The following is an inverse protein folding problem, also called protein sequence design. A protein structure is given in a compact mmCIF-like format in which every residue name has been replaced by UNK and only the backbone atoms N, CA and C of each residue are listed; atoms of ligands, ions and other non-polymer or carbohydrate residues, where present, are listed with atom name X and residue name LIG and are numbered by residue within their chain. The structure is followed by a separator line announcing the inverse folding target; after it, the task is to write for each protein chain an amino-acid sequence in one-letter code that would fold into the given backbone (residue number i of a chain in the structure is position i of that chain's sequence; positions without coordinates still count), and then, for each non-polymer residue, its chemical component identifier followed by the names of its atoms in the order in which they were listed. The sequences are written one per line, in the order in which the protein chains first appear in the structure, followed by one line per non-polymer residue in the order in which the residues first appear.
data_IF_320335047777
#
_entry.id   IF_320335047777
#
_cell.length_a   1.000
_cell.length_b   1.000
_cell.length_c   1.000
_cell.angle_alpha   90.00
_cell.angle_beta   90.00
_cell.angle_gamma   90.00
#
_symmetry.space_group_name_H-M   'P 1'
#
loop_
_entity.id
_entity.type
_entity.pdbx_description
1 polymer ?
#
# COMPACT_ATOMS: atom_id res chain seq x y z
N UNK A 1 2.19 4.88 -19.73
CA UNK A 1 2.05 4.98 -18.08
C UNK A 1 0.53 4.43 -18.14
N UNK A 2 0.38 3.58 -17.67
CA UNK A 2 -1.19 2.76 -17.12
C UNK A 2 -1.41 3.23 -15.67
N UNK A 3 -2.70 3.66 -15.90
CA UNK A 3 -3.75 4.16 -14.68
C UNK A 3 -4.44 2.90 -14.68
N UNK A 4 -4.67 2.85 -13.07
CA UNK A 4 -5.98 1.76 -12.63
C UNK A 4 -6.66 2.69 -12.06
N UNK A 5 -8.04 2.27 -12.12
CA UNK A 5 -9.48 2.63 -11.87
C UNK A 5 -9.45 2.40 -9.84
N UNK A 6 -9.88 3.79 -9.59
CA UNK A 6 -9.58 3.85 -8.08
C UNK A 6 -11.12 2.96 -7.42
N UNK A 7 -12.02 3.26 -8.09
CA UNK A 7 -13.38 2.50 -7.93
C UNK A 7 -13.22 1.18 -7.64
N UNK A 8 -12.31 0.28 -8.34
CA UNK A 8 -12.06 -1.22 -7.94
C UNK A 8 -11.07 -1.41 -6.84
N UNK A 9 -10.72 -0.24 -6.34
CA UNK A 9 -9.52 -0.80 -5.50
C UNK A 9 -10.36 -0.22 -4.13
N UNK A 10 -11.45 0.66 -4.04
CA UNK A 10 -12.07 1.54 -2.84
C UNK A 10 -12.03 0.13 -1.84
N UNK A 11 -13.47 -1.12 -2.32
CA UNK A 11 -13.27 -1.79 -1.72
C UNK A 11 -12.65 -2.55 -0.49
N UNK A 12 -11.48 -2.71 -1.45
CA UNK A 12 -9.93 -3.60 -0.55
C UNK A 12 -8.98 -2.05 0.20
N UNK A 13 -9.39 -1.14 -0.14
CA UNK A 13 -8.69 0.24 0.97
C UNK A 13 -9.59 0.20 1.95
N UNK A 14 -10.74 0.16 2.00
CA UNK A 14 -12.17 0.50 2.90
C UNK A 14 -11.48 -0.29 4.37
N UNK A 15 -10.97 -1.95 4.01
CA UNK A 15 -11.05 -2.86 5.20
C UNK A 15 -9.66 -2.22 5.87
N UNK A 16 -8.59 -1.71 5.26
CA UNK A 16 -7.37 -1.36 5.89
C UNK A 16 -7.77 -0.23 6.20
N UNK A 17 -8.98 0.73 6.60
CA UNK A 17 -8.80 1.85 7.20
C UNK A 17 -8.67 1.97 8.98
N UNK A 18 -8.33 0.97 9.88
CA UNK A 18 -8.01 0.65 10.99
C UNK A 18 -6.89 0.71 11.12
N UNK A 19 -5.75 0.35 10.29
CA UNK A 19 -4.25 0.39 10.61
C UNK A 19 -3.37 1.42 9.22
N UNK A 20 -4.10 1.58 8.02
CA UNK A 20 -3.85 2.68 7.11
C UNK A 20 -4.37 3.87 7.15
N UNK A 21 -3.95 5.30 6.07
CA UNK A 21 -4.30 6.40 5.83
C UNK A 21 -5.15 6.13 4.40
N UNK A 22 -6.26 6.62 4.26
CA UNK A 22 -6.80 6.42 3.01
C UNK A 22 -5.78 6.55 1.62
N UNK A 23 -4.55 7.10 1.86
CA UNK A 23 -3.79 7.42 1.09
C UNK A 23 -3.01 6.08 0.57
N UNK A 24 -2.47 5.36 1.69
CA UNK A 24 -1.36 4.08 1.83
C UNK A 24 -2.47 2.99 1.33
N UNK A 25 -3.48 3.06 2.18
CA UNK A 25 -4.39 1.92 1.52
C UNK A 25 -4.96 1.84 0.68
N UNK A 26 -4.64 2.88 -0.52
CA UNK A 26 -4.87 2.81 -2.29
C UNK A 26 -3.55 1.93 -2.69
N UNK A 27 -2.87 2.36 -2.03
CA UNK A 27 -1.49 1.90 -2.65
C UNK A 27 -1.28 0.16 -2.20
N UNK A 28 -1.62 -0.02 -1.06
CA UNK A 28 -1.34 -1.15 -0.73
C UNK A 28 -2.89 -2.24 -1.44
N UNK A 29 -3.92 -1.47 -1.71
CA UNK A 29 -4.85 -2.02 -2.35
C UNK A 29 -4.40 -2.40 -4.17
N UNK A 30 -4.21 -1.57 -4.53
CA UNK A 30 -3.05 -1.75 -5.88
C UNK A 30 -1.95 -2.77 -6.12
N UNK A 31 -1.56 -2.18 -4.50
CA UNK A 31 -0.15 -3.71 -4.88
C UNK A 31 -0.54 -5.09 -4.35
N UNK A 32 -1.66 -5.45 -4.35
CA UNK A 32 -2.37 -6.38 -4.12
C UNK A 32 -3.05 -7.02 -5.28
N UNK A 33 -3.46 -5.94 -5.96
CA UNK A 33 -4.37 -6.53 -7.37
C UNK A 33 -3.40 -6.90 -8.07
N UNK A 34 -2.17 -6.23 -8.27
CA UNK A 34 -0.67 -6.48 -9.32
C UNK A 34 0.25 -7.37 -8.45
N UNK A 35 -0.02 -7.93 -7.49
CA UNK A 35 0.95 -8.65 -7.02
C UNK A 35 2.41 -8.56 -6.99
N UNK A 36 2.56 -7.47 -6.34
CA UNK A 36 3.36 -6.32 -6.71
C UNK A 36 3.73 -6.02 -4.95
N UNK A 37 5.23 -5.29 -5.21
CA UNK A 37 5.93 -5.11 -3.30
C UNK A 37 5.58 -3.48 -3.89
N UNK A 38 5.46 -3.03 -2.45
CA UNK A 38 5.39 -1.57 -2.41
C UNK A 38 6.73 -0.99 -1.70
N UNK A 39 7.44 0.12 -2.40
CA UNK A 39 8.77 0.55 -2.17
C UNK A 39 7.93 1.83 -2.16
N UNK A 40 8.56 2.43 -0.96
CA UNK A 40 8.01 3.46 0.22
C UNK A 40 9.38 3.92 0.98
N UNK A 41 9.67 5.58 0.93
CA UNK A 41 10.70 5.68 2.63
C UNK A 41 9.72 6.23 3.92
N UNK A 42 8.27 5.50 3.57
CA UNK A 42 8.22 5.87 4.89
C UNK A 42 7.76 4.88 5.64
N UNK A 43 8.55 4.77 6.65
CA UNK A 43 9.25 3.70 7.60
C UNK A 43 7.62 3.24 8.39
N UNK A 44 6.97 4.15 8.31
CA UNK A 44 5.20 3.90 9.27
C UNK A 44 4.82 2.65 8.32
N UNK A 45 4.59 2.79 6.87
CA UNK A 45 3.99 1.73 6.31
C UNK A 45 4.56 0.56 6.62
N UNK A 46 5.86 0.25 6.39
CA UNK A 46 6.70 -0.95 6.59
C UNK A 46 6.06 -1.31 7.43
N UNK A 47 5.80 -0.96 8.72
CA UNK A 47 5.36 -1.78 9.85
C UNK A 47 3.59 -2.38 9.57
N UNK A 48 3.20 -1.76 8.78
CA UNK A 48 1.62 -1.75 9.02
C UNK A 48 1.23 -2.59 8.72
N UNK A 49 -0.10 -3.53 9.40
CA UNK A 49 -0.70 -4.61 9.38
C UNK A 49 -1.90 -4.45 8.84
N UNK A 50 -2.79 -5.62 8.50
CA UNK A 50 -3.84 -5.91 7.57
C UNK A 50 -4.17 -6.00 6.50
N UNK A 51 -2.73 -6.44 5.43
CA UNK A 51 -2.45 -6.45 4.42
C UNK A 51 -1.39 -7.97 4.05
N UNK A 52 -1.46 -8.54 2.99
CA UNK A 52 -0.70 -9.12 2.20
C UNK A 52 0.52 -8.52 1.69
N UNK A 53 0.63 -7.49 0.93
CA UNK A 53 1.69 -7.09 0.23
C UNK A 53 3.03 -7.09 0.99
N UNK A 54 3.99 -7.40 0.62
CA UNK A 54 5.44 -6.79 0.81
C UNK A 54 5.64 -5.46 0.47
N UNK A 55 6.59 -4.95 1.70
CA UNK A 55 6.81 -3.45 1.61
C UNK A 55 8.42 -3.06 2.21
N UNK A 56 8.86 -3.30 0.69
CA UNK A 56 10.12 -2.20 0.94
C UNK A 56 10.55 -1.38 1.43
N UNK A 57 11.44 -0.99 2.51
CA UNK A 57 11.10 0.54 3.02
C UNK A 57 12.77 0.85 2.68
N UNK A 58 12.81 1.87 2.03
CA UNK A 58 14.11 2.71 1.48
C UNK A 58 14.37 3.57 2.75
N UNK A 59 15.53 3.58 2.84
CA UNK A 59 16.33 4.58 3.64
C UNK A 59 17.62 5.28 2.97
N UNK A 60 18.10 6.30 3.83
CA UNK A 60 19.31 7.05 3.29
C UNK A 60 19.95 5.97 3.73
N UNK A 61 21.10 5.45 3.35
CA UNK A 61 22.57 4.94 4.03
C UNK A 61 23.00 5.96 5.19
N UNK A 62 22.98 6.20 6.12
CA UNK A 62 23.87 7.06 7.23
C UNK A 62 25.51 6.67 6.76
#
# INVERSE_FOLDING_TARGET
MIRYSHEELIGRAWTLRATLTAYDAMYVALAEALEATVVTCDGRLGRAHGHQVEVEVIGLAS
#
